data_IF_449234114954
#
_entry.id   IF_449234114954
#
_cell.length_a   1.000
_cell.length_b   1.000
_cell.length_c   1.000
_cell.angle_alpha   90.00
_cell.angle_beta   90.00
_cell.angle_gamma   90.00
#
_symmetry.space_group_name_H-M   'P 1'
#
loop_
_entity.id
_entity.type
_entity.pdbx_description
1 polymer ?
#
# COMPACT_ATOMS: atom_id res chain seq x y z
N UNK A 1 39.66 -22.49 -19.04
CA UNK A 1 39.64 -21.03 -18.38
C UNK A 1 38.10 -20.10 -18.19
N UNK A 2 37.84 -20.14 -17.77
CA UNK A 2 36.83 -19.25 -17.49
C UNK A 2 37.26 -17.53 -17.86
N UNK A 3 36.46 -17.00 -19.19
CA UNK A 3 35.65 -15.96 -19.20
C UNK A 3 35.06 -14.82 -18.21
N UNK A 4 35.18 -14.07 -17.32
CA UNK A 4 34.69 -13.22 -16.53
C UNK A 4 33.84 -12.35 -17.05
N UNK A 5 32.52 -12.41 -17.05
CA UNK A 5 31.42 -11.24 -17.59
C UNK A 5 31.81 -10.20 -16.46
N UNK A 6 32.33 -8.91 -17.32
CA UNK A 6 32.20 -7.47 -16.46
C UNK A 6 30.75 -7.13 -16.50
N UNK A 7 30.17 -6.82 -15.29
CA UNK A 7 29.15 -6.00 -14.70
C UNK A 7 29.27 -4.99 -14.79
N UNK A 8 27.99 -4.25 -15.69
CA UNK A 8 28.12 -2.95 -15.86
C UNK A 8 27.44 -2.08 -14.72
N UNK A 9 28.03 -1.34 -14.26
CA UNK A 9 27.56 -0.64 -13.00
C UNK A 9 26.46 0.34 -13.11
N UNK A 10 25.29 0.54 -12.97
CA UNK A 10 24.17 1.50 -13.42
C UNK A 10 24.86 2.52 -12.55
N UNK A 11 24.92 3.95 -13.17
CA UNK A 11 25.70 5.33 -12.67
C UNK A 11 24.33 6.07 -12.03
N UNK A 12 24.49 6.87 -11.59
CA UNK A 12 23.36 7.82 -10.44
C UNK A 12 23.61 9.31 -11.80
N UNK A 13 21.98 9.48 -12.41
CA UNK A 13 22.02 10.74 -13.39
C UNK A 13 21.62 11.46 -12.19
N UNK A 14 23.13 12.37 -11.16
CA UNK A 14 22.91 13.69 -10.87
C UNK A 14 24.34 14.11 -10.62
N UNK A 15 24.67 14.52 -11.52
CA UNK A 15 25.75 15.72 -11.02
C UNK A 15 26.04 16.74 -12.44
N UNK A 16 25.49 17.85 -12.51
CA UNK A 16 25.63 18.23 -13.76
C UNK A 16 24.78 19.77 -13.60
N UNK A 17 25.35 20.64 -12.67
CA UNK A 17 24.92 22.01 -12.52
C UNK A 17 24.80 22.72 -14.09
N UNK A 18 23.08 22.46 -14.30
CA UNK A 18 22.91 23.52 -14.93
C UNK A 18 21.44 23.92 -14.57
N UNK A 19 21.16 25.88 -14.56
CA UNK A 19 20.13 26.02 -14.02
C UNK A 19 18.72 26.16 -15.18
N UNK A 20 18.35 24.74 -15.72
CA UNK A 20 17.06 25.15 -16.47
C UNK A 20 16.08 25.15 -15.38
N UNK A 21 14.81 26.14 -15.01
CA UNK A 21 13.83 26.49 -14.85
C UNK A 21 12.78 25.30 -15.91
N UNK A 22 12.67 24.50 -14.68
CA UNK A 22 11.48 22.85 -14.93
C UNK A 22 9.98 23.94 -14.41
N UNK A 23 9.42 23.35 -15.40
CA UNK A 23 8.04 23.95 -15.61
C UNK A 23 7.50 22.80 -14.68
N UNK A 24 7.28 23.24 -13.68
CA UNK A 24 6.81 22.34 -12.16
C UNK A 24 5.31 22.00 -13.23
N UNK A 25 5.20 20.50 -13.55
CA UNK A 25 3.76 20.00 -13.44
C UNK A 25 2.89 20.30 -12.44
N UNK A 26 1.77 20.47 -13.41
CA UNK A 26 0.53 21.19 -12.37
C UNK A 26 -0.38 20.25 -11.46
N UNK A 27 -0.42 20.13 -9.95
CA UNK A 27 -1.20 19.28 -9.33
C UNK A 27 -2.55 18.42 -9.87
N UNK A 28 -2.91 19.61 -10.87
CA UNK A 28 -3.98 19.07 -11.93
C UNK A 28 -3.67 17.30 -12.78
N UNK A 29 -2.48 17.90 -13.46
CA UNK A 29 -2.00 17.26 -14.47
C UNK A 29 -1.29 15.71 -13.62
N UNK A 30 -0.50 15.80 -12.55
CA UNK A 30 0.14 15.07 -11.56
C UNK A 30 -1.33 14.03 -11.36
N UNK A 31 -2.42 14.68 -11.05
CA UNK A 31 -3.40 13.98 -10.28
C UNK A 31 -4.45 13.08 -11.55
N UNK A 32 -4.46 14.09 -12.26
CA UNK A 32 -5.21 13.18 -13.73
C UNK A 32 -4.35 11.76 -13.93
N UNK A 33 -2.83 11.87 -14.56
CA UNK A 33 -2.58 10.80 -14.63
C UNK A 33 -2.51 9.89 -13.72
N UNK A 34 -2.19 10.00 -12.32
CA UNK A 34 -2.39 9.03 -11.31
C UNK A 34 -3.71 8.40 -11.19
N UNK A 35 -4.98 9.07 -11.46
CA UNK A 35 -6.35 8.45 -11.74
C UNK A 35 -6.48 7.56 -12.96
N UNK A 36 -5.75 8.44 -13.94
CA UNK A 36 -6.04 7.24 -15.29
C UNK A 36 -5.20 6.09 -14.89
N UNK A 37 -4.26 6.01 -14.46
CA UNK A 37 -3.34 5.04 -14.03
C UNK A 37 -3.94 3.81 -13.05
N UNK A 38 -4.38 4.24 -12.01
CA UNK A 38 -5.45 3.89 -11.05
C UNK A 38 -7.00 3.05 -12.18
N UNK A 39 -7.06 3.71 -13.05
CA UNK A 39 -8.23 3.08 -13.49
C UNK A 39 -8.00 1.87 -14.52
N UNK A 40 -7.08 2.22 -15.13
CA UNK A 40 -6.46 1.28 -16.07
C UNK A 40 -5.78 0.11 -15.45
N UNK A 41 -4.92 0.08 -14.41
CA UNK A 41 -4.33 -0.56 -13.66
C UNK A 41 -5.98 -1.64 -12.97
N UNK A 42 -6.49 -1.11 -12.43
CA UNK A 42 -7.97 -1.78 -12.12
C UNK A 42 -9.03 -2.65 -13.27
N UNK A 43 -8.85 -2.04 -14.06
CA UNK A 43 -9.44 -2.49 -15.71
C UNK A 43 -8.46 -3.92 -15.80
N UNK A 44 -7.43 -3.52 -16.06
CA UNK A 44 -5.92 -5.23 -16.14
C UNK A 44 -6.32 -6.16 -15.19
N UNK A 45 -6.48 -5.88 -14.14
CA UNK A 45 -7.09 -6.86 -13.47
C UNK A 45 -8.15 -7.72 -13.55
N UNK A 46 -9.24 -6.91 -13.41
CA UNK A 46 -10.62 -7.62 -13.62
C UNK A 46 -10.49 -8.27 -15.31
N UNK A 47 -10.01 -7.71 -16.24
CA UNK A 47 -9.68 -8.50 -17.31
C UNK A 47 -8.45 -10.02 -17.12
N UNK A 48 -7.66 -10.00 -16.66
CA UNK A 48 -6.74 -11.04 -15.94
C UNK A 48 -7.32 -12.07 -15.59
N UNK A 49 -8.36 -11.69 -14.52
CA UNK A 49 -9.33 -12.48 -13.50
C UNK A 49 -10.34 -13.13 -14.54
N UNK A 50 -10.90 -12.39 -15.69
CA UNK A 50 -12.00 -12.77 -16.43
C UNK A 50 -11.20 -14.36 -17.48
N UNK A 51 -10.20 -13.75 -17.85
CA UNK A 51 -8.80 -14.82 -18.70
C UNK A 51 -8.60 -15.99 -17.89
N UNK A 52 -8.61 -15.96 -16.70
CA UNK A 52 -8.12 -17.20 -15.85
C UNK A 52 -9.24 -18.17 -15.74
N UNK A 53 -10.51 -17.36 -16.09
CA UNK A 53 -11.36 -18.49 -15.96
C UNK A 53 -12.34 -18.18 -17.40
N UNK A 54 -11.77 -18.08 -18.46
CA UNK A 54 -11.84 -18.02 -20.08
C UNK A 54 -12.22 -19.73 -20.06
N UNK A 55 -13.50 -20.54 -20.76
CA UNK A 55 -13.64 -21.61 -21.46
C UNK A 55 -13.43 -21.66 -22.61
N UNK A 56 -13.54 -20.66 -23.36
CA UNK A 56 -13.13 -20.53 -24.85
C UNK A 56 -12.02 -19.44 -25.73
N UNK A 57 -11.90 -20.19 -26.32
CA UNK A 57 -10.95 -19.89 -27.41
C UNK A 57 -10.96 -18.55 -27.43
N UNK A 58 -12.77 -17.94 -27.86
CA UNK A 58 -12.81 -16.49 -28.30
C UNK A 58 -12.96 -15.55 -27.08
N UNK A 59 -13.54 -16.08 -26.21
CA UNK A 59 -13.11 -15.30 -24.71
C UNK A 59 -12.22 -15.47 -24.02
N UNK A 60 -10.94 -15.77 -24.42
CA UNK A 60 -9.24 -15.83 -24.11
C UNK A 60 -9.09 -14.57 -25.22
N UNK A 61 -9.18 -15.23 -26.99
CA UNK A 61 -8.66 -13.61 -27.74
C UNK A 61 -9.15 -12.75 -27.48
N UNK A 62 -10.71 -12.31 -26.96
CA UNK A 62 -10.95 -10.82 -26.87
C UNK A 62 -10.54 -10.40 -25.61
N UNK A 63 -10.90 -11.06 -24.96
CA UNK A 63 -9.90 -10.66 -23.43
C UNK A 63 -8.05 -10.35 -23.46
N UNK A 64 -7.48 -11.37 -24.26
CA UNK A 64 -6.16 -10.84 -24.61
C UNK A 64 -6.34 -9.25 -25.65
N UNK A 65 -7.19 -9.22 -26.48
CA UNK A 65 -7.18 -7.47 -27.15
C UNK A 65 -7.17 -6.83 -26.01
N UNK A 66 -7.94 -6.77 -25.40
CA UNK A 66 -8.51 -5.72 -24.25
C UNK A 66 -7.67 -5.72 -23.21
N UNK A 67 -6.91 -6.73 -23.14
CA UNK A 67 -5.50 -6.86 -22.06
C UNK A 67 -4.33 -5.60 -22.93
N UNK A 68 -4.19 -5.86 -24.14
CA UNK A 68 -3.22 -5.47 -25.09
C UNK A 68 -3.33 -3.86 -25.46
N UNK A 69 -5.00 -3.45 -25.51
CA UNK A 69 -5.22 -2.21 -25.99
C UNK A 69 -5.10 -1.06 -24.57
N UNK A 70 -5.13 -2.09 -23.41
CA UNK A 70 -4.83 -1.43 -21.84
C UNK A 70 -3.16 -1.53 -21.68
N UNK A 71 -3.07 -2.29 -21.98
CA UNK A 71 -0.98 -2.21 -21.86
C UNK A 71 -0.78 -0.87 -22.78
N UNK A 72 -1.17 -0.95 -24.00
CA UNK A 72 -1.08 0.29 -24.38
C UNK A 72 -1.36 1.61 -24.25
N UNK A 73 -2.16 1.54 -23.65
CA UNK A 73 -2.63 2.39 -23.37
C UNK A 73 -1.55 3.26 -21.67
N UNK A 74 -1.71 1.75 -20.79
CA UNK A 74 -0.40 2.12 -20.15
C UNK A 74 1.15 2.75 -20.25
N UNK A 75 1.24 2.11 -21.38
CA UNK A 75 2.42 2.37 -22.08
C UNK A 75 2.51 4.00 -22.76
N UNK A 76 1.57 4.48 -23.54
CA UNK A 76 1.51 5.58 -24.02
C UNK A 76 1.66 6.79 -22.89
N UNK A 77 0.98 6.63 -21.91
CA UNK A 77 1.00 7.04 -20.61
C UNK A 77 1.97 7.55 -19.57
N UNK A 78 3.24 7.05 -20.23
CA UNK A 78 4.69 7.19 -19.83
C UNK A 78 5.18 5.38 -18.80
N UNK A 79 4.20 4.89 -18.73
CA UNK A 79 4.42 3.11 -18.70
C UNK A 79 4.73 3.67 -17.07
N UNK A 80 4.68 2.57 -15.82
CA UNK A 80 4.65 2.47 -14.51
C UNK A 80 5.91 3.35 -13.84
N UNK A 81 7.01 3.73 -14.70
CA UNK A 81 8.08 4.76 -13.99
C UNK A 81 7.81 6.05 -14.38
N UNK A 82 6.12 6.60 -15.29
CA UNK A 82 5.45 7.65 -15.59
C UNK A 82 4.53 7.89 -13.86
N UNK A 83 4.34 6.81 -13.96
CA UNK A 83 3.21 6.21 -12.65
C UNK A 83 3.74 6.95 -11.38
N UNK A 84 5.32 6.12 -11.11
CA UNK A 84 5.83 6.30 -9.75
C UNK A 84 6.36 7.53 -10.14
N UNK A 85 7.04 8.09 -10.74
CA UNK A 85 7.40 9.37 -10.46
C UNK A 85 6.37 10.70 -9.90
N UNK A 86 4.98 10.23 -10.94
CA UNK A 86 3.78 10.99 -10.48
C UNK A 86 3.48 11.27 -9.08
N UNK A 87 3.69 9.98 -8.68
CA UNK A 87 2.81 9.27 -6.85
C UNK A 87 4.50 10.12 -6.15
N UNK A 88 5.31 10.03 -6.63
CA UNK A 88 6.71 10.87 -5.82
C UNK A 88 6.62 12.00 -5.93
N UNK A 89 5.78 12.69 -6.88
CA UNK A 89 5.37 13.67 -6.96
C UNK A 89 4.20 14.43 -6.01
N UNK A 90 3.37 13.29 -6.01
CA UNK A 90 2.15 13.77 -5.45
C UNK A 90 2.30 13.35 -3.82
N UNK A 91 3.06 12.35 -3.28
CA UNK A 91 3.22 12.89 -1.96
C UNK A 91 4.39 13.73 -1.41
N UNK A 92 4.72 14.46 -2.39
CA UNK A 92 5.42 16.37 -1.45
C UNK A 92 4.97 16.92 -0.63
N UNK A 93 5.59 17.22 0.16
CA UNK A 93 5.33 17.96 1.63
C UNK A 93 4.02 19.18 1.14
N UNK A 94 3.82 19.76 0.11
CA UNK A 94 3.14 20.72 -0.39
C UNK A 94 1.55 19.60 -0.86
N UNK A 95 1.90 18.90 -1.39
CA UNK A 95 0.78 17.86 -2.07
C UNK A 95 -0.03 16.72 -1.95
N UNK A 96 0.34 16.62 -0.65
CA UNK A 96 0.11 15.28 0.39
C UNK A 96 0.30 14.91 1.61
N UNK A 97 1.42 15.29 2.09
CA UNK A 97 1.70 15.05 3.68
C UNK A 97 2.99 13.73 3.54
N UNK A 98 4.00 14.04 4.07
CA UNK A 98 4.28 12.58 3.92
C UNK A 98 3.88 12.30 5.58
N UNK A 99 3.54 10.83 5.43
CA UNK A 99 2.77 10.09 6.18
C UNK A 99 3.97 9.66 7.26
N UNK A 100 4.83 9.55 6.92
CA UNK A 100 6.11 9.09 8.12
C UNK A 100 5.90 10.34 9.21
N UNK A 101 5.92 11.42 9.29
CA UNK A 101 5.77 12.60 10.35
C UNK A 101 4.90 12.12 10.96
N UNK A 102 3.86 11.71 10.42
CA UNK A 102 2.46 11.61 11.46
C UNK A 102 2.32 10.39 12.21
N UNK A 103 3.40 9.36 11.76
CA UNK A 103 3.75 8.32 11.99
C UNK A 103 4.52 8.42 13.29
N UNK A 104 5.73 9.05 13.09
CA UNK A 104 6.76 9.02 13.83
C UNK A 104 6.44 10.32 15.33
N UNK A 105 5.69 11.43 14.95
CA UNK A 105 5.06 11.58 16.04
C UNK A 105 3.94 11.16 16.82
N UNK A 106 3.40 10.37 16.25
CA UNK A 106 1.97 9.17 17.28
C UNK A 106 3.21 8.63 18.09
N UNK A 107 4.36 7.93 17.14
CA UNK A 107 5.25 6.56 18.09
C UNK A 107 6.16 7.64 19.46
N UNK A 108 6.50 9.24 18.98
CA UNK A 108 7.22 9.92 19.87
C UNK A 108 6.17 10.25 21.19
N UNK A 109 4.58 10.82 20.64
CA UNK A 109 4.03 10.91 21.58
C UNK A 109 3.36 9.81 22.94
N UNK A 110 3.63 8.63 22.14
CA UNK A 110 3.49 7.38 22.71
C UNK A 110 4.33 6.81 23.91
N UNK A 111 5.42 7.18 24.04
CA UNK A 111 6.33 6.71 24.54
C UNK A 111 7.51 5.46 23.78
N UNK A 112 7.26 5.32 22.26
CA UNK A 112 7.60 4.12 21.61
C UNK A 112 9.05 4.39 21.27
N UNK A 113 10.02 5.08 21.71
CA UNK A 113 10.97 5.70 21.56
C UNK A 113 11.87 4.94 23.16
N UNK A 114 12.81 3.81 22.72
CA UNK A 114 13.35 2.73 23.89
C UNK A 114 14.70 2.51 23.56
N UNK A 115 15.44 2.49 24.46
CA UNK A 115 16.89 1.86 24.35
C UNK A 115 17.09 1.04 23.30
N UNK A 116 16.10 0.08 22.80
CA UNK A 116 16.49 -0.69 21.75
C UNK A 116 15.66 -0.08 20.31
N UNK A 117 16.53 -0.44 19.17
CA UNK A 117 15.46 0.69 18.25
C UNK A 117 14.43 -0.42 17.86
N UNK A 118 13.47 0.01 17.09
CA UNK A 118 12.19 -0.70 16.86
C UNK A 118 12.63 -1.25 15.57
N UNK A 119 12.02 -2.83 15.28
CA UNK A 119 12.69 -3.09 13.66
C UNK A 119 10.92 -2.88 13.16
N UNK A 120 11.32 -1.87 12.00
CA UNK A 120 10.20 -1.61 11.20
C UNK A 120 10.28 -2.07 10.07
N UNK A 121 9.10 -2.79 9.19
CA UNK A 121 8.85 -3.02 7.56
C UNK A 121 8.07 -1.63 7.41
N UNK A 122 8.53 -1.01 6.16
CA UNK A 122 7.74 0.00 5.26
C UNK A 122 7.16 -0.64 4.00
N UNK A 123 5.81 -1.16 3.49
CA UNK A 123 5.45 -1.73 2.63
C UNK A 123 5.05 -0.67 1.75
N UNK A 124 5.67 -0.76 0.53
CA UNK A 124 5.40 0.73 -0.85
C UNK A 124 6.00 1.70 -0.50
N UNK A 125 7.43 1.44 0.02
CA UNK A 125 8.23 2.68 -0.11
C UNK A 125 8.45 3.36 -1.45
N UNK A 126 8.57 4.26 -1.68
CA UNK A 126 8.80 5.57 -2.75
C UNK A 126 10.33 5.97 -2.63
N UNK A 127 10.72 5.87 -1.68
CA UNK A 127 12.05 6.83 -0.84
C UNK A 127 12.70 5.95 0.22
N UNK A 128 14.31 5.72 -0.11
CA UNK A 128 14.72 5.05 1.04
C UNK A 128 14.79 5.81 2.20
N UNK A 129 14.61 7.60 2.26
CA UNK A 129 14.90 8.01 3.34
C UNK A 129 13.72 8.69 4.24
N UNK A 130 12.87 7.82 4.26
CA UNK A 130 11.65 8.42 5.08
C UNK A 130 11.68 8.71 6.34
N UNK A 131 12.65 7.58 6.93
CA UNK A 131 12.67 7.13 8.60
C UNK A 131 14.27 7.67 8.82
N UNK A 132 15.33 8.33 7.74
CA UNK A 132 16.70 8.61 8.14
C UNK A 132 17.15 9.21 9.30
N UNK A 133 16.27 10.16 9.66
CA UNK A 133 16.37 11.07 10.65
C UNK A 133 16.22 10.62 12.28
N UNK A 134 15.16 8.97 11.95
CA UNK A 134 14.89 8.50 13.20
C UNK A 134 15.98 7.35 13.42
N UNK A 135 16.96 7.18 13.49
CA UNK A 135 18.03 6.64 14.66
C UNK A 135 17.14 5.14 15.47
N UNK A 136 16.35 5.53 16.10
CA UNK A 136 15.84 5.05 16.78
C UNK A 136 14.66 3.68 16.25
N UNK A 137 14.38 3.96 15.16
CA UNK A 137 13.60 3.06 13.99
C UNK A 137 14.46 2.27 12.99
N UNK A 138 14.68 1.42 12.90
CA UNK A 138 15.20 0.09 11.96
C UNK A 138 14.31 0.22 10.89
N UNK A 139 14.27 0.97 10.14
CA UNK A 139 13.04 0.60 9.06
C UNK A 139 14.07 -0.97 7.90
N UNK A 140 12.75 -1.35 7.19
CA UNK A 140 13.64 -1.79 6.06
C UNK A 140 11.77 -2.01 4.93
N UNK A 141 12.40 -0.78 4.30
CA UNK A 141 11.74 -0.03 2.80
C UNK A 141 11.53 -1.62 1.78
N UNK A 142 10.38 -1.82 1.68
CA UNK A 142 10.08 -2.80 0.41
C UNK A 142 9.29 -2.44 -0.64
N UNK A 143 9.51 -2.61 -1.42
CA UNK A 143 8.58 -2.01 -2.84
C UNK A 143 7.94 -3.27 -4.07
N UNK A 144 6.72 -3.38 -4.49
CA UNK A 144 6.76 -4.12 -5.47
C UNK A 144 7.55 -4.13 -6.52
N UNK A 145 7.89 -2.79 -7.13
CA UNK A 145 8.32 -2.34 -8.34
C UNK A 145 9.44 -1.34 -8.09
N UNK A 146 10.67 -1.50 -7.30
CA UNK A 146 11.41 -0.95 -7.04
C UNK A 146 12.13 0.05 -7.88
N UNK A 147 12.51 1.62 -7.65
CA UNK A 147 13.20 2.43 -8.78
C UNK A 147 14.09 2.92 -7.84
N UNK A 148 14.61 2.22 -6.39
CA UNK A 148 15.83 2.65 -5.56
C UNK A 148 16.78 1.50 -5.20
N UNK A 149 17.78 0.95 -5.23
CA UNK A 149 18.43 0.26 -5.08
C UNK A 149 18.55 0.20 -3.28
N UNK A 150 18.40 0.91 -2.45
CA UNK A 150 18.23 1.00 -1.04
C UNK A 150 16.76 0.83 -0.34
N UNK A 151 16.16 0.21 -1.73
CA UNK A 151 14.75 -0.25 -1.56
C UNK A 151 14.22 -1.64 -1.87
N UNK A 152 14.00 -2.47 -0.53
CA UNK A 152 14.28 -4.10 -1.19
C UNK A 152 12.94 -4.17 -2.50
N UNK A 153 13.33 -4.94 -3.94
CA UNK A 153 12.13 -5.53 -4.61
C UNK A 153 11.36 -6.88 -3.83
N UNK A 154 10.10 -6.67 -3.64
CA UNK A 154 9.61 -7.67 -2.82
C UNK A 154 8.47 -7.95 -3.11
N UNK A 155 7.51 -8.98 -3.67
CA UNK A 155 6.04 -8.95 -3.02
C UNK A 155 5.79 -9.63 -1.45
N UNK A 156 5.07 -8.53 -1.26
CA UNK A 156 4.46 -8.53 0.35
C UNK A 156 4.12 -10.22 0.93
N UNK A 157 2.93 -10.39 -0.38
CA UNK A 157 1.90 -11.78 0.05
C UNK A 157 2.86 -12.72 -0.24
N UNK A 158 4.54 -13.00 -1.09
CA UNK A 158 5.37 -13.90 -1.41
C UNK A 158 6.43 -14.08 0.10
N UNK A 159 6.50 -12.86 0.97
CA UNK A 159 7.30 -12.74 2.16
C UNK A 159 7.01 -14.02 3.26
N UNK A 160 8.29 -14.67 3.57
CA UNK A 160 8.34 -15.78 4.33
C UNK A 160 7.59 -15.28 5.79
N UNK A 161 6.50 -16.17 6.72
CA UNK A 161 6.30 -15.82 7.93
C UNK A 161 7.54 -15.53 8.28
N UNK A 162 7.42 -14.55 9.61
CA UNK A 162 9.59 -14.83 10.59
C UNK A 162 8.87 -16.22 11.51
N UNK A 163 9.42 -16.34 11.38
CA UNK A 163 10.07 -18.22 12.31
C UNK A 163 10.20 -17.96 13.67
N UNK A 164 11.14 -16.86 14.00
CA UNK A 164 10.96 -16.19 15.30
C UNK A 164 10.96 -14.83 15.76
N UNK A 165 10.96 -15.00 16.93
CA UNK A 165 10.46 -13.01 17.38
C UNK A 165 11.54 -11.88 16.87
N UNK A 166 12.56 -12.20 16.44
CA UNK A 166 14.16 -11.77 15.34
C UNK A 166 13.33 -11.54 14.70
N UNK A 167 12.95 -11.95 13.68
CA UNK A 167 12.54 -11.81 12.04
C UNK A 167 10.78 -11.08 12.04
N UNK A 168 10.77 -11.34 13.25
CA UNK A 168 9.10 -10.19 13.52
C UNK A 168 9.53 -8.77 13.84
N UNK A 169 8.71 -7.54 13.24
CA UNK A 169 8.64 -6.49 13.36
C UNK A 169 8.03 -5.68 14.26
N UNK A 170 8.31 -4.84 15.13
CA UNK A 170 7.73 -4.48 16.05
C UNK A 170 7.04 -3.33 15.42
N UNK A 171 6.81 -2.70 14.37
CA UNK A 171 6.13 -1.93 13.67
C UNK A 171 6.25 -2.00 12.34
N UNK A 172 4.70 -2.15 11.41
CA UNK A 172 4.52 -2.00 9.98
C UNK A 172 3.98 -0.90 9.49
N UNK A 173 4.34 0.07 8.56
CA UNK A 173 3.71 1.22 7.77
C UNK A 173 3.24 0.44 6.26
N UNK A 174 1.96 0.36 6.18
CA UNK A 174 1.04 -0.33 5.25
C UNK A 174 0.53 1.37 4.52
N UNK A 175 1.16 2.13 4.04
CA UNK A 175 0.70 3.74 3.55
C UNK A 175 0.35 3.75 2.33
N UNK A 176 -0.75 3.91 1.99
CA UNK A 176 -1.45 3.84 0.53
C UNK A 176 -1.16 2.77 -0.04
N UNK A 177 -1.03 1.77 0.25
CA UNK A 177 -0.57 0.11 -0.15
C UNK A 177 -1.75 -0.47 -0.51
N UNK A 178 -3.00 -0.65 0.98
CA UNK A 178 -3.80 -1.78 0.82
C UNK A 178 -5.20 -1.21 -0.70
N UNK A 179 -4.98 0.37 -0.79
CA UNK A 179 -5.84 0.68 -1.63
C UNK A 179 -5.76 -0.06 -3.25
N UNK A 180 -3.88 -0.09 -3.31
CA UNK A 180 -3.93 -0.90 -4.71
C UNK A 180 -3.98 -2.52 -5.08
N UNK A 181 -4.77 -3.45 -3.70
CA UNK A 181 -4.67 -4.81 -4.08
C UNK A 181 -6.15 -4.47 -4.60
N UNK A 182 -6.17 -5.58 -5.45
CA UNK A 182 -7.67 -5.32 -6.71
C UNK A 182 -8.59 -6.60 -5.95
N UNK A 183 -8.35 -7.20 -5.47
CA UNK A 183 -8.99 -7.89 -4.88
C UNK A 183 -9.53 -7.98 -3.50
N UNK A 184 -10.61 -7.64 -2.83
CA UNK A 184 -11.60 -7.56 -1.40
C UNK A 184 -11.05 -8.53 -0.79
N UNK A 185 -10.76 -9.99 -0.90
CA UNK A 185 -10.02 -10.87 -0.26
C UNK A 185 -8.72 -10.37 0.21
N UNK A 186 -8.14 -10.78 -0.95
CA UNK A 186 -6.74 -10.81 -0.99
C UNK A 186 -6.36 -9.11 -0.49
N UNK A 187 -6.94 -8.19 0.17
CA UNK A 187 -6.78 -6.87 1.20
C UNK A 187 -7.42 -7.93 2.57
N UNK A 188 -8.05 -8.51 2.52
CA UNK A 188 -8.38 -9.03 4.18
C UNK A 188 -7.16 -9.85 4.48
N UNK A 189 -6.80 -10.39 3.53
CA UNK A 189 -5.57 -11.36 3.53
C UNK A 189 -4.01 -10.71 3.68
N UNK A 190 -3.87 -9.64 3.40
CA UNK A 190 -2.75 -8.47 3.38
C UNK A 190 -3.27 -8.36 4.64
N UNK A 191 -3.93 -7.70 5.15
CA UNK A 191 -4.02 -7.54 6.64
C UNK A 191 -3.70 -8.47 7.61
N UNK A 192 -4.15 -9.95 7.32
CA UNK A 192 -3.80 -11.09 8.42
C UNK A 192 -2.38 -11.13 8.40
N UNK A 193 -1.80 -11.39 6.75
CA UNK A 193 -0.35 -11.14 7.02
C UNK A 193 0.45 -10.14 7.68
N UNK A 194 -0.04 -8.84 7.91
CA UNK A 194 0.18 -8.03 8.32
C UNK A 194 0.57 -7.96 10.03
N UNK A 195 -0.62 -8.82 10.11
CA UNK A 195 -0.85 -9.26 12.00
C UNK A 195 0.32 -10.46 12.10
N UNK A 196 0.63 -11.29 11.31
CA UNK A 196 1.25 -12.42 11.34
C UNK A 196 2.90 -12.15 11.12
N UNK A 197 3.58 -10.90 10.64
CA UNK A 197 4.76 -10.54 10.58
C UNK A 197 5.09 -9.49 11.82
N UNK A 198 3.96 -9.04 12.32
CA UNK A 198 4.15 -7.92 13.61
C UNK A 198 4.88 -9.32 14.89
N UNK A 199 5.35 -8.94 15.47
CA UNK A 199 5.75 -9.43 16.87
C UNK A 199 4.40 -9.72 17.87
N UNK A 200 3.90 -10.87 18.13
CA UNK A 200 2.78 -10.92 19.05
C UNK A 200 3.05 -10.70 20.62
N UNK A 201 2.83 -9.10 20.29
CA UNK A 201 2.97 -8.18 21.51
C UNK A 201 1.87 -6.98 21.36
N UNK A 202 1.74 -6.54 22.62
CA UNK A 202 0.64 -4.90 22.94
C UNK A 202 1.61 -4.00 22.27
N UNK A 203 2.78 -4.06 22.09
CA UNK A 203 3.69 -2.97 21.84
C UNK A 203 3.70 -2.91 20.67
N UNK A 204 3.30 -4.23 19.45
CA UNK A 204 3.29 -3.96 18.48
C UNK A 204 2.27 -3.41 17.47
N UNK A 205 2.45 -2.71 16.48
CA UNK A 205 1.88 -1.43 15.66
C UNK A 205 1.70 -1.21 14.23
N UNK A 206 0.31 -1.49 13.82
CA UNK A 206 0.08 -1.14 12.38
C UNK A 206 0.03 0.51 11.75
N UNK A 207 0.64 0.89 11.16
CA UNK A 207 -0.23 2.24 10.66
C UNK A 207 -0.70 2.13 9.40
N UNK A 208 -1.75 1.99 8.78
CA UNK A 208 -2.56 2.08 8.02
C UNK A 208 -2.98 3.73 7.49
N UNK A 209 -2.65 4.16 6.19
CA UNK A 209 -3.29 4.82 5.30
C UNK A 209 -4.17 4.85 3.87
N UNK A 210 -4.91 4.91 3.93
CA UNK A 210 -6.04 4.71 2.74
C UNK A 210 -6.38 5.99 2.28
N UNK A 211 -7.14 6.42 1.36
CA UNK A 211 -7.42 7.42 0.26
C UNK A 211 -8.92 7.63 1.37
N UNK A 212 -9.58 8.44 1.85
CA UNK A 212 -10.28 8.54 2.52
C UNK A 212 -11.78 7.88 2.35
N UNK A 213 -11.59 7.99 0.22
CA UNK A 213 -12.93 7.79 0.05
C UNK A 213 -13.10 6.05 0.37
N UNK A 214 -12.13 5.58 0.23
CA UNK A 214 -12.29 4.20 0.77
C UNK A 214 -13.18 3.95 1.86
N UNK A 215 -13.16 4.45 2.57
CA UNK A 215 -13.90 4.37 3.89
C UNK A 215 -15.20 5.47 3.94
N UNK A 216 -15.08 6.32 3.46
CA UNK A 216 -16.31 7.39 3.85
C UNK A 216 -17.08 7.47 1.94
N UNK A 217 -16.74 6.98 1.34
CA UNK A 217 -17.99 6.92 0.13
C UNK A 217 -17.59 5.39 -0.66
N UNK A 218 -17.57 4.63 -0.19
CA UNK A 218 -17.75 3.53 -0.25
C UNK A 218 -18.82 2.97 0.08
N UNK A 219 -19.68 2.08 -1.18
CA UNK A 219 -20.74 0.82 -1.10
C UNK A 219 -20.48 -0.10 0.00
N UNK A 220 -19.56 -0.63 0.36
CA UNK A 220 -19.06 -1.85 1.15
C UNK A 220 -18.12 -1.73 2.06
N UNK A 221 -17.55 -0.74 2.38
CA UNK A 221 -16.67 -0.17 3.63
C UNK A 221 -16.84 0.85 3.84
N UNK A 222 -16.98 0.93 5.58
CA UNK A 222 -17.18 2.30 6.29
C UNK A 222 -16.34 2.22 7.17
N UNK A 223 -15.87 3.05 8.44
CA UNK A 223 -15.06 3.47 9.19
C UNK A 223 -15.47 2.18 10.28
N UNK A 224 -16.42 1.76 10.58
CA UNK A 224 -17.43 0.76 11.51
C UNK A 224 -16.79 -0.78 11.21
N UNK A 225 -17.05 -0.50 9.58
CA UNK A 225 -17.03 -1.94 9.42
C UNK A 225 -15.21 -2.13 9.40
N UNK A 226 -14.70 -1.35 8.93
CA UNK A 226 -12.85 -1.36 8.84
C UNK A 226 -12.14 -1.54 10.55
N UNK A 227 -12.90 -1.08 11.46
CA UNK A 227 -12.87 -1.49 12.86
C UNK A 227 -13.33 -2.65 13.40
N UNK A 228 -14.12 -3.37 12.44
CA UNK A 228 -14.72 -4.49 12.93
C UNK A 228 -13.99 -5.73 12.41
N UNK A 229 -13.30 -5.49 10.99
CA UNK A 229 -12.81 -5.93 10.43
C UNK A 229 -10.80 -6.62 10.76
N UNK A 230 -10.83 -5.21 11.27
CA UNK A 230 -9.21 -5.42 12.04
C UNK A 230 -9.38 -5.91 13.45
N UNK A 231 -10.45 -5.77 13.74
CA UNK A 231 -10.28 -6.34 15.63
C UNK A 231 -11.03 -8.30 15.26
N UNK A 232 -11.34 -8.42 13.99
CA UNK A 232 -11.46 -9.79 13.69
C UNK A 232 -10.39 -10.33 13.83
N UNK A 233 -9.37 -9.83 12.74
CA UNK A 233 -7.80 -9.81 12.57
C UNK A 233 -7.02 -10.31 14.41
N UNK A 234 -7.22 -9.30 14.62
CA UNK A 234 -6.62 -9.33 15.90
C UNK A 234 -5.98 -7.83 15.96
N UNK A 235 -6.22 -6.97 16.09
CA UNK A 235 -6.20 -5.35 16.21
C UNK A 235 -6.67 -4.41 17.11
N UNK A 236 -6.74 -3.33 17.33
CA UNK A 236 -7.15 -2.73 18.39
C UNK A 236 -6.85 -1.42 17.44
N UNK A 237 -7.71 -0.11 17.02
CA UNK A 237 -7.79 0.66 16.58
C UNK A 237 -7.29 1.48 18.33
N UNK A 238 -6.03 2.49 18.15
CA UNK A 238 -5.45 3.48 19.06
C UNK A 238 -5.47 4.72 19.13
N UNK A 239 -5.03 5.43 17.19
CA UNK A 239 -5.21 6.51 17.08
C UNK A 239 -5.60 6.89 15.59
N UNK A 240 -6.62 7.40 15.29
CA UNK A 240 -6.80 7.82 14.13
C UNK A 240 -6.67 9.33 13.63
N UNK A 241 -6.67 10.07 12.32
CA UNK A 241 -6.76 11.47 12.15
C UNK A 241 -7.06 11.76 10.31
N UNK A 242 -7.96 12.47 10.34
CA UNK A 242 -8.36 12.68 8.85
C UNK A 242 -9.21 14.06 9.51
N UNK A 243 -9.30 14.55 7.94
CA UNK A 243 -10.24 15.81 8.12
C UNK A 243 -11.45 15.68 7.22
N UNK A 244 -12.71 16.53 7.72
CA UNK A 244 -13.77 16.87 6.67
C UNK A 244 -13.27 17.60 5.08
N UNK A 245 -13.73 16.71 4.48
CA UNK A 245 -13.38 17.53 2.69
C UNK A 245 -11.78 16.39 2.57
N UNK A 246 -10.99 16.01 3.39
CA UNK A 246 -9.84 15.53 3.22
C UNK A 246 -9.45 14.54 2.33
N UNK A 247 -8.46 14.47 1.86
CA UNK A 247 -8.36 12.94 0.45
C UNK A 247 -7.63 11.90 1.38
N UNK A 248 -7.25 12.12 2.43
CA UNK A 248 -6.65 10.90 2.84
C UNK A 248 -6.35 10.40 4.66
N UNK A 249 -6.65 9.50 4.86
CA UNK A 249 -6.95 8.82 6.73
C UNK A 249 -6.05 8.20 6.87
N UNK A 250 -5.68 8.50 8.35
CA UNK A 250 -4.49 8.02 9.24
C UNK A 250 -4.75 7.06 10.08
N UNK A 251 -4.77 5.84 10.58
CA UNK A 251 -4.99 5.03 11.64
C UNK A 251 -3.85 3.88 11.86
N UNK A 252 -3.59 4.15 13.46
CA UNK A 252 -2.90 3.47 14.44
C UNK A 252 -3.42 2.23 14.85
N UNK A 253 -2.98 0.74 14.40
CA UNK A 253 -3.46 -0.22 14.94
C UNK A 253 -2.33 -1.17 16.09
N UNK A 254 -2.70 -1.39 17.19
CA UNK A 254 -2.32 -2.13 18.02
C UNK A 254 -2.39 -3.84 18.32
N UNK A 255 -1.48 -4.43 17.77
CA UNK A 255 -1.71 -6.03 17.81
C UNK A 255 -2.40 -6.35 18.86
N UNK A 256 -3.48 -7.15 18.78
CA UNK A 256 -3.67 -7.98 19.79
C UNK A 256 -4.23 -9.15 19.71
N UNK A 257 -4.07 -10.06 21.05
CA UNK A 257 -4.13 -11.40 20.77
C UNK A 257 -5.81 -12.09 20.55
N UNK A 258 -5.97 -12.27 19.33
CA UNK A 258 -7.34 -13.03 18.71
C UNK A 258 -7.70 -14.03 20.05
N UNK A 259 -8.35 -13.37 20.91
CA UNK A 259 -9.25 -14.33 21.19
C UNK A 259 -10.40 -15.00 20.70
N UNK A 260 -10.66 -16.37 20.72
CA UNK A 260 -11.77 -16.93 19.68
C UNK A 260 -13.01 -16.24 20.06
N UNK A 261 -13.43 -15.44 19.67
CA UNK A 261 -15.07 -14.63 19.76
C UNK A 261 -15.93 -15.44 18.81
N UNK A 262 -16.43 -16.75 19.01
CA UNK A 262 -16.87 -17.72 18.13
C UNK A 262 -18.23 -17.09 17.94
N UNK A 263 -18.28 -16.10 17.29
CA UNK A 263 -19.01 -15.09 16.60
C UNK A 263 -19.25 -14.45 15.18
N UNK A 264 -19.70 -14.85 14.53
CA UNK A 264 -19.93 -13.75 13.14
C UNK A 264 -18.84 -13.79 11.70
N UNK A 265 -17.79 -15.04 11.56
CA UNK A 265 -17.33 -15.28 10.62
C UNK A 265 -17.99 -15.20 9.22
N UNK A 266 -19.33 -15.27 9.18
CA UNK A 266 -20.01 -14.85 7.65
C UNK A 266 -20.42 -13.91 7.13
N UNK A 267 -20.25 -12.82 7.94
CA UNK A 267 -20.73 -11.54 7.53
C UNK A 267 -19.30 -10.71 6.89
N UNK A 268 -18.20 -11.06 7.76
CA UNK A 268 -17.23 -10.48 7.09
C UNK A 268 -16.49 -11.28 5.97
N UNK A 269 -16.65 -12.36 5.77
CA UNK A 269 -16.51 -13.29 4.25
C UNK A 269 -17.11 -12.81 3.37
N UNK A 270 -18.15 -11.73 2.72
CA UNK A 270 -18.71 -11.41 1.93
C UNK A 270 -18.77 -9.98 1.79
N UNK A 271 -18.87 -9.69 0.68
CA UNK A 271 -19.06 -8.16 0.41
C UNK A 271 -20.66 -7.68 1.15
N UNK A 272 -21.03 -7.11 2.12
CA UNK A 272 -22.05 -6.96 2.86
C UNK A 272 -22.35 -5.22 2.54
N UNK A 273 -23.87 -4.97 1.65
CA UNK A 273 -24.04 -3.37 1.12
C UNK A 273 -24.35 -2.79 2.76
N UNK A 274 -23.40 -1.65 2.69
CA UNK A 274 -23.03 -0.68 4.27
C UNK A 274 -23.79 0.37 3.38
N UNK A 275 -24.18 1.49 2.38
CA UNK A 275 -24.81 2.14 1.93
C UNK A 275 -24.81 2.19 0.13
N UNK A 276 -25.68 3.30 0.10
CA UNK A 276 -26.43 2.85 -1.45
C UNK A 276 -25.81 4.37 -2.14
N UNK A 277 -25.75 4.59 -3.22
CA UNK A 277 -25.15 6.03 -3.85
C UNK A 277 -24.82 5.96 -5.57
N UNK A 278 -25.24 6.30 -6.41
CA UNK A 278 -25.02 6.58 -7.36
C UNK A 278 -22.99 6.84 -7.77
N UNK A 279 -22.62 7.65 -7.04
CA UNK A 279 -21.14 8.10 -7.17
C UNK A 279 -20.49 7.75 -6.18
N UNK A 280 -20.89 6.67 -5.54
CA UNK A 280 -19.92 5.55 -4.36
C UNK A 280 -18.97 4.74 -5.40
N UNK A 281 -17.97 4.81 -4.51
CA UNK A 281 -16.95 3.48 -5.13
C UNK A 281 -17.40 2.05 -4.60
N UNK A 282 -16.56 1.10 -4.92
CA UNK A 282 -16.80 -0.20 -4.66
C UNK A 282 -16.04 -0.65 -3.85
N UNK A 283 -14.77 -0.03 -3.06
CA UNK A 283 -13.93 -0.18 -2.52
C UNK A 283 -14.11 -1.41 -1.39
N UNK A 284 -13.69 -2.79 -1.09
CA UNK A 284 -14.39 -3.93 0.31
C UNK A 284 -13.04 -4.08 0.56
N UNK A 285 -13.38 -4.83 2.09
CA UNK A 285 -12.06 -5.35 2.43
C UNK A 285 -13.06 -6.89 2.30
N UNK A 286 -12.58 -7.75 2.88
CA UNK A 286 -13.44 -8.96 3.34
C UNK A 286 -12.15 -10.61 3.77
N UNK A 287 -12.44 -11.26 4.99
CA UNK A 287 -12.06 -11.82 5.56
C UNK A 287 -11.74 -13.01 4.25
N UNK A 288 -10.68 -14.05 3.81
CA UNK A 288 -10.78 -15.19 3.60
C UNK A 288 -11.23 -16.17 4.23
#
# INVERSE_FOLDING_TARGET
MGGTRKKTRKESIVSGSSTARTSSVSHKVTRSTITAFHVLLRKKANITKKLQHATTDSERSLGQKELDVINNNISELGGLDAYQRASQLGQSKDRGGDSSRILVNWLLGMGMKKDRPLKMLEIGALRPDNYASERWLKNTPIDLHSQHPSILEQDFFLRPLPISEEESFDLISCSLVLNFVDDPARRGKMLQLIHKHLRPSSESLLFLVLPLPCVNNSRYLTLPVLVEIMEAIGFILVKERWKTGGKVGYWLWRWNNKRDSGKEGGLLQRKVLQRSGAKMNNFAIVLP
#
